data_IF_008025872028
#
_entry.id   IF_008025872028
#
_cell.length_a   1.000
_cell.length_b   1.000
_cell.length_c   1.000
_cell.angle_alpha   90.00
_cell.angle_beta   90.00
_cell.angle_gamma   90.00
#
_symmetry.space_group_name_H-M   'P 1'
#
loop_
_entity.id
_entity.type
_entity.pdbx_description
1 polymer ?
#
# COMPACT_ATOMS: atom_id res chain seq x y z
N UNK A 1 -40.43 -18.35 7.60
CA UNK A 1 -40.44 -18.09 9.05
C UNK A 1 -40.06 -16.84 9.27
N UNK A 2 -41.16 -15.57 9.35
CA UNK A 2 -40.91 -14.39 9.43
C UNK A 2 -39.81 -14.04 10.73
N UNK A 3 -38.62 -13.72 10.53
CA UNK A 3 -37.64 -13.36 11.51
C UNK A 3 -38.37 -11.79 12.15
N UNK A 4 -39.11 -11.91 13.09
CA UNK A 4 -39.54 -10.69 13.89
C UNK A 4 -38.25 -10.25 14.67
N UNK A 5 -37.63 -9.05 14.19
CA UNK A 5 -36.65 -8.57 15.09
C UNK A 5 -36.67 -7.64 16.10
N UNK A 6 -36.82 -8.74 17.20
CA UNK A 6 -36.95 -7.82 18.72
C UNK A 6 -36.06 -6.91 19.40
N UNK A 7 -34.88 -6.58 18.71
CA UNK A 7 -34.17 -5.72 19.20
C UNK A 7 -32.72 -5.37 18.35
N UNK A 8 -32.74 -3.94 17.75
CA UNK A 8 -31.14 -3.78 17.16
C UNK A 8 -29.92 -3.54 18.08
N UNK A 9 -29.07 -3.68 18.09
CA UNK A 9 -28.02 -3.47 18.94
C UNK A 9 -26.82 -2.77 17.68
N UNK A 10 -26.85 -1.52 17.94
CA UNK A 10 -25.56 -0.65 17.13
C UNK A 10 -24.34 -1.34 17.46
N UNK A 11 -23.41 -1.92 16.69
CA UNK A 11 -22.41 -2.21 16.99
C UNK A 11 -21.76 -0.89 16.51
N UNK A 12 -20.54 -0.58 17.25
CA UNK A 12 -20.25 0.68 16.82
C UNK A 12 -19.11 -0.03 15.86
N UNK A 13 -18.56 0.44 14.90
CA UNK A 13 -17.39 0.21 14.14
C UNK A 13 -15.65 -0.02 15.19
N UNK A 14 -15.36 -1.42 15.08
CA UNK A 14 -14.19 -1.03 15.93
C UNK A 14 -13.11 -0.74 14.93
N UNK A 15 -13.48 -0.24 13.95
CA UNK A 15 -12.42 0.73 13.44
C UNK A 15 -12.37 1.53 12.69
N UNK A 16 -12.16 2.98 12.48
CA UNK A 16 -12.80 3.90 11.62
C UNK A 16 -12.18 4.00 10.02
N UNK A 17 -12.77 5.20 9.46
CA UNK A 17 -12.28 5.55 8.44
C UNK A 17 -10.40 6.12 8.39
N UNK A 18 -10.36 6.76 9.32
CA UNK A 18 -9.30 7.22 9.91
C UNK A 18 -7.92 6.07 9.47
N UNK A 19 -7.97 4.47 9.72
CA UNK A 19 -7.57 3.38 9.53
C UNK A 19 -6.97 3.18 8.10
N UNK A 20 -8.14 3.34 7.57
CA UNK A 20 -8.38 2.89 5.90
C UNK A 20 -7.41 4.08 5.16
N UNK A 21 -7.17 5.73 5.75
CA UNK A 21 -6.39 6.76 5.62
C UNK A 21 -4.75 6.05 5.82
N UNK A 22 -4.84 5.91 6.86
CA UNK A 22 -3.68 5.35 7.36
C UNK A 22 -2.83 4.40 6.43
N UNK A 23 -3.25 3.18 6.51
CA UNK A 23 -3.00 2.30 5.96
C UNK A 23 -2.62 2.65 4.25
N UNK A 24 -3.61 3.49 3.63
CA UNK A 24 -3.16 4.46 2.54
C UNK A 24 -1.64 4.76 2.50
N UNK A 25 -1.91 6.08 3.25
CA UNK A 25 -0.84 6.78 3.20
C UNK A 25 0.56 5.77 3.81
N UNK A 26 0.18 5.04 4.54
CA UNK A 26 1.85 4.18 5.03
C UNK A 26 2.01 3.25 3.51
N UNK A 27 1.30 2.54 3.26
CA UNK A 27 1.17 1.98 1.72
C UNK A 27 2.20 2.73 0.96
N UNK A 28 1.73 3.82 0.61
CA UNK A 28 2.44 4.85 -0.28
C UNK A 28 3.66 5.33 0.05
N UNK A 29 3.84 5.53 1.37
CA UNK A 29 5.21 5.65 1.91
C UNK A 29 6.28 4.57 1.30
N UNK A 30 5.95 3.09 1.84
CA UNK A 30 6.73 2.54 1.55
C UNK A 30 7.28 1.57 0.02
N UNK A 31 6.48 2.40 -0.38
CA UNK A 31 6.17 2.04 -2.19
C UNK A 31 7.39 2.97 -2.53
N UNK A 32 7.30 4.64 -2.37
CA UNK A 32 8.43 5.43 -1.98
C UNK A 32 9.53 5.00 -1.67
N UNK A 33 9.68 4.82 -0.62
CA UNK A 33 11.00 4.02 0.37
C UNK A 33 11.62 2.97 -0.65
N UNK A 34 11.25 1.81 -0.76
CA UNK A 34 11.44 0.58 -1.56
C UNK A 34 12.23 1.48 -3.41
N UNK A 35 11.61 1.86 -3.81
CA UNK A 35 11.80 2.73 -5.05
C UNK A 35 12.96 3.75 -4.56
N UNK A 36 13.06 4.47 -3.58
CA UNK A 36 14.23 4.85 -3.62
C UNK A 36 15.39 4.42 -2.81
N UNK A 37 15.13 3.19 -2.33
CA UNK A 37 16.09 2.23 -1.99
C UNK A 37 17.05 1.35 -2.92
N UNK A 38 15.82 1.46 -3.95
CA UNK A 38 16.74 0.18 -4.95
C UNK A 38 17.14 1.34 -5.84
N UNK A 39 16.73 2.10 -6.32
CA UNK A 39 17.26 3.53 -6.82
C UNK A 39 18.75 3.64 -6.83
N UNK A 40 19.22 3.64 -5.29
CA UNK A 40 20.47 3.82 -4.53
C UNK A 40 21.34 2.37 -4.81
N UNK A 41 20.45 1.11 -4.93
CA UNK A 41 21.27 0.33 -4.47
C UNK A 41 21.92 -0.02 -5.79
N UNK A 42 20.85 0.47 -7.33
CA UNK A 42 21.38 0.03 -8.58
C UNK A 42 22.81 0.82 -8.64
N UNK A 43 22.92 2.30 -7.92
CA UNK A 43 24.17 3.07 -8.13
C UNK A 43 24.42 3.83 -9.16
N UNK A 44 23.60 4.06 -10.26
CA UNK A 44 23.79 4.33 -11.61
C UNK A 44 23.11 5.87 -11.19
N UNK A 45 23.93 6.53 -11.89
CA UNK A 45 23.86 8.57 -11.68
C UNK A 45 22.62 9.04 -12.39
N UNK A 46 22.00 8.49 -13.41
CA UNK A 46 21.02 8.74 -13.22
C UNK A 46 19.31 8.46 -12.80
N UNK A 47 19.51 7.41 -11.56
CA UNK A 47 18.74 7.02 -10.66
C UNK A 47 18.83 7.49 -9.04
N UNK A 48 20.03 9.05 -9.45
CA UNK A 48 19.86 10.08 -7.87
C UNK A 48 18.79 10.70 -7.77
N UNK A 49 18.67 11.00 -8.83
CA UNK A 49 17.25 12.51 -8.82
C UNK A 49 15.88 11.27 -8.10
N UNK A 50 15.61 10.28 -8.33
CA UNK A 50 14.32 9.76 -8.24
C UNK A 50 14.59 8.94 -7.00
N UNK A 51 16.06 8.65 -6.14
CA UNK A 51 16.21 8.10 -5.51
C UNK A 51 16.08 9.16 -4.09
N UNK A 52 16.48 10.36 -4.05
CA UNK A 52 15.99 11.62 -3.50
C UNK A 52 14.93 12.24 -3.42
N UNK A 53 14.13 12.15 -4.45
CA UNK A 53 12.40 12.68 -4.35
C UNK A 53 11.83 11.18 -3.30
N UNK A 54 11.87 10.12 -3.98
CA UNK A 54 11.90 9.36 -3.20
C UNK A 54 11.61 9.16 -1.21
N UNK A 55 12.89 9.70 -0.79
CA UNK A 55 13.36 9.93 0.25
C UNK A 55 12.69 11.20 1.29
N UNK A 56 12.38 11.76 -0.19
CA UNK A 56 11.43 13.07 0.88
C UNK A 56 10.52 13.09 1.02
N UNK A 57 9.42 12.66 -0.07
CA UNK A 57 8.24 11.65 0.27
C UNK A 57 8.56 10.97 1.53
N UNK A 58 9.17 10.08 1.43
CA UNK A 58 9.01 8.74 3.11
C UNK A 58 8.63 9.84 4.05
N UNK A 59 9.97 11.05 3.99
CA UNK A 59 10.03 11.53 5.35
C UNK A 59 8.30 12.32 5.90
N UNK A 60 8.06 13.17 4.55
CA UNK A 60 6.19 13.55 4.53
C UNK A 60 5.44 12.52 5.10
N UNK A 61 5.43 11.59 4.65
CA UNK A 61 3.93 10.61 4.54
C UNK A 61 4.77 10.21 5.89
N UNK A 62 5.88 9.68 6.26
CA UNK A 62 5.98 8.71 7.77
C UNK A 62 5.39 9.85 8.68
N UNK A 63 6.04 11.42 8.71
CA UNK A 63 5.78 12.13 9.89
C UNK A 63 3.93 12.18 9.66
N UNK A 64 3.24 12.45 8.43
CA UNK A 64 1.84 12.40 8.64
C UNK A 64 1.35 10.99 9.09
N UNK A 65 1.58 9.83 8.91
CA UNK A 65 0.92 8.45 8.94
C UNK A 65 0.80 8.13 10.17
N UNK A 66 1.18 8.37 11.64
CA UNK A 66 1.18 8.27 12.74
C UNK A 66 -0.11 8.76 13.19
N UNK A 67 -0.21 9.94 12.53
CA UNK A 67 -1.28 11.18 12.86
C UNK A 67 -2.81 10.03 13.14
N UNK A 68 -2.96 9.92 12.29
CA UNK A 68 -3.95 8.78 12.09
C UNK A 68 -4.35 7.71 12.79
N UNK A 69 -3.31 7.11 12.81
CA UNK A 69 -3.32 6.12 13.76
C UNK A 69 -3.67 6.22 15.37
N UNK A 70 -2.94 7.10 15.34
CA UNK A 70 -3.02 7.87 17.32
C UNK A 70 -4.34 8.74 17.42
N UNK A 71 -4.95 9.40 16.53
CA UNK A 71 -6.17 9.56 16.36
C UNK A 71 -7.51 8.97 16.64
N UNK A 72 -7.26 7.42 15.73
CA UNK A 72 -8.05 6.55 15.94
C UNK A 72 -8.07 5.24 17.15
N UNK A 73 -6.82 6.05 18.22
CA UNK A 73 -6.85 5.38 19.58
C UNK A 73 -8.38 6.20 20.43
N UNK A 74 -9.01 5.44 21.30
CA UNK A 74 -9.81 5.95 21.92
C UNK A 74 -9.10 6.77 23.55
N UNK A 75 -7.92 6.09 23.67
CA UNK A 75 -7.43 6.80 24.73
C UNK A 75 -5.54 7.33 23.80
N UNK A 76 -5.44 8.44 22.88
CA UNK A 76 -4.37 8.73 22.32
C UNK A 76 -2.90 8.82 23.27
N UNK A 77 -3.47 9.50 24.23
CA UNK A 77 -2.21 9.48 25.17
C UNK A 77 -1.47 8.50 25.64
N UNK A 78 -2.14 7.49 25.97
CA UNK A 78 -1.91 5.81 26.63
C UNK A 78 -0.91 4.89 25.65
N UNK A 79 -0.36 5.85 24.44
CA UNK A 79 0.27 4.67 22.95
C UNK A 79 1.39 4.15 24.01
N UNK A 80 1.96 5.05 24.59
CA UNK A 80 3.36 4.50 24.61
C UNK A 80 3.05 3.23 26.20
N UNK A 81 2.22 2.76 26.78
CA UNK A 81 2.13 1.90 27.44
C UNK A 81 2.21 0.34 26.55
N UNK A 82 1.81 0.73 25.10
CA UNK A 82 2.56 -0.43 24.18
C UNK A 82 3.95 -1.28 24.02
N UNK A 83 4.84 0.16 24.47
CA UNK A 83 6.02 -0.62 24.45
C UNK A 83 6.68 -0.92 26.04
N UNK A 84 5.78 -0.85 26.85
CA UNK A 84 5.84 -1.31 28.68
C UNK A 84 5.68 -2.61 28.62
N UNK A 85 4.04 -2.62 28.32
CA UNK A 85 3.88 -3.95 28.55
C UNK A 85 3.41 -4.53 26.79
N UNK A 86 4.76 -5.31 26.79
CA UNK A 86 4.73 -6.31 25.76
C UNK A 86 4.29 -7.58 25.71
N UNK A 87 3.31 -7.87 24.87
CA UNK A 87 2.72 -9.47 25.22
C UNK A 87 2.99 -10.29 23.95
N UNK A 88 4.00 -10.80 24.04
CA UNK A 88 4.49 -11.81 22.40
C UNK A 88 3.64 -12.19 21.85
N UNK A 89 2.50 -12.45 22.09
CA UNK A 89 0.65 -13.45 21.88
C UNK A 89 0.39 -12.43 20.68
N UNK A 90 0.57 -11.02 21.08
CA UNK A 90 0.02 -9.98 20.39
C UNK A 90 0.34 -9.58 18.98
N UNK A 91 -0.11 -9.84 17.51
CA UNK A 91 0.31 -9.13 16.76
C UNK A 91 0.94 -7.36 16.99
N UNK A 92 -0.51 -6.88 17.34
CA UNK A 92 -0.32 -5.29 17.79
C UNK A 92 1.22 -5.06 18.28
N UNK A 93 1.16 -5.79 19.25
CA UNK A 93 2.65 -5.32 20.18
C UNK A 93 3.72 -5.82 19.48
N UNK A 94 4.36 -6.91 18.79
CA UNK A 94 5.19 -6.83 17.70
C UNK A 94 4.83 -5.41 16.94
N UNK A 95 3.86 -5.04 16.35
CA UNK A 95 3.71 -3.61 15.53
C UNK A 95 4.67 -2.63 15.75
N UNK A 96 4.18 -2.18 17.12
CA UNK A 96 4.64 -1.50 17.82
C UNK A 96 6.46 -1.61 17.83
N UNK A 97 7.10 -2.15 17.44
CA UNK A 97 8.39 -2.23 17.53
C UNK A 97 8.66 -2.47 16.12
N UNK A 98 7.86 -2.82 14.93
CA UNK A 98 8.47 -3.21 13.67
C UNK A 98 7.99 -1.22 13.13
N UNK A 99 7.07 -0.96 13.49
CA UNK A 99 6.91 0.29 13.32
C UNK A 99 7.77 1.97 13.61
N UNK A 100 8.36 1.42 14.83
CA UNK A 100 9.50 2.13 15.24
C UNK A 100 10.74 1.70 14.61
N UNK A 101 11.44 0.14 14.25
CA UNK A 101 12.41 -0.01 13.76
C UNK A 101 12.08 0.94 12.29
N UNK A 102 11.38 0.82 11.55
CA UNK A 102 11.45 0.98 10.47
C UNK A 102 11.70 2.76 10.06
N UNK A 103 11.59 3.59 11.04
CA UNK A 103 11.40 4.89 10.30
C UNK A 103 13.15 5.25 10.73
N UNK A 104 13.86 4.62 11.62
CA UNK A 104 14.80 5.13 12.49
C UNK A 104 15.89 4.11 11.13
N UNK A 105 16.18 3.24 10.80
CA UNK A 105 16.88 2.56 9.75
C UNK A 105 16.48 3.93 8.18
N UNK A 106 15.63 3.74 8.00
CA UNK A 106 15.27 4.84 6.92
C UNK A 106 15.62 6.16 7.12
N UNK A 107 15.50 6.36 8.17
CA UNK A 107 16.21 8.00 8.57
C UNK A 107 17.90 7.64 7.97
N UNK A 108 18.52 6.75 8.90
CA UNK A 108 19.63 6.94 8.82
C UNK A 108 19.88 6.40 7.05
N UNK A 109 19.34 5.94 6.38
CA UNK A 109 19.53 5.70 4.91
C UNK A 109 19.32 7.03 4.21
N UNK A 110 18.40 7.78 4.82
CA UNK A 110 18.09 9.19 3.93
C UNK A 110 19.24 10.31 4.39
N UNK A 111 19.66 9.76 5.55
CA UNK A 111 20.71 10.64 6.09
C UNK A 111 22.22 10.32 5.05
N UNK A 112 22.63 9.78 4.77
CA UNK A 112 23.32 9.46 4.21
C UNK A 112 23.04 9.41 2.63
N UNK A 113 22.16 9.34 2.19
CA UNK A 113 21.65 9.32 0.91
C UNK A 113 21.90 11.38 0.61
N UNK A 114 21.62 11.95 1.35
CA UNK A 114 21.81 13.45 1.39
C UNK A 114 23.52 13.72 1.58
N UNK A 115 23.82 12.69 2.33
CA UNK A 115 25.29 13.55 2.24
C UNK A 115 26.18 12.75 1.41
N UNK A 116 25.59 12.11 0.70
CA UNK A 116 26.09 12.14 -0.32
C UNK A 116 27.35 10.38 -0.43
N UNK A 117 27.00 9.87 0.78
CA UNK A 117 27.96 8.65 1.50
C UNK A 117 27.55 7.65 0.83
N UNK A 118 27.62 6.94 -0.17
CA UNK A 118 27.20 5.87 -1.20
C UNK A 118 27.42 4.37 -0.34
N UNK A 119 28.56 4.39 0.29
CA UNK A 119 28.78 3.17 1.01
C UNK A 119 27.56 2.83 1.83
N UNK A 120 27.80 3.91 2.84
CA UNK A 120 26.85 3.38 3.99
C UNK A 120 25.11 4.00 3.71
N UNK A 121 24.38 4.25 2.45
CA UNK A 121 23.61 4.94 1.74
C UNK A 121 23.21 3.55 1.52
N UNK A 122 24.07 2.71 0.83
CA UNK A 122 23.72 1.10 0.43
C UNK A 122 23.71 -0.04 1.76
N UNK A 123 24.62 0.30 2.65
CA UNK A 123 24.39 -0.57 3.69
C UNK A 123 22.62 -0.40 4.50
N UNK A 124 22.49 0.97 5.17
CA UNK A 124 21.06 1.23 5.61
C UNK A 124 20.31 1.24 4.88
N UNK A 125 20.17 0.99 3.47
CA UNK A 125 19.15 1.03 2.34
C UNK A 125 18.49 -0.44 2.34
N UNK A 126 19.54 -1.34 2.52
CA UNK A 126 19.40 -2.73 2.51
C UNK A 126 19.50 -3.42 3.89
N UNK A 127 19.22 -2.60 5.18
CA UNK A 127 19.04 -2.76 6.34
C UNK A 127 17.41 -2.27 6.41
N UNK A 128 17.15 -0.94 5.79
CA UNK A 128 15.88 -0.59 6.19
C UNK A 128 14.58 -1.46 5.11
N UNK A 129 15.26 -2.23 4.43
CA UNK A 129 14.24 -3.14 3.25
C UNK A 129 13.52 -4.29 4.15
N UNK A 130 14.35 -5.00 4.42
CA UNK A 130 12.96 -6.03 5.37
C UNK A 130 12.40 -5.04 6.70
N UNK A 131 12.94 -4.05 7.31
CA UNK A 131 11.94 -2.96 8.03
C UNK A 131 10.32 -2.61 7.32
N UNK A 132 10.94 -1.78 5.81
CA UNK A 132 9.89 -1.86 5.16
C UNK A 132 8.89 -2.60 4.59
N UNK A 133 9.76 -3.73 4.11
CA UNK A 133 8.81 -4.94 3.94
C UNK A 133 8.00 -5.56 5.34
N UNK A 134 8.39 -5.36 6.28
CA UNK A 134 8.26 -5.51 7.71
C UNK A 134 6.78 -4.81 8.04
N UNK A 135 6.60 -3.45 7.87
CA UNK A 135 5.62 -2.62 8.31
C UNK A 135 4.83 -2.81 7.54
N UNK A 136 4.87 -3.03 6.17
CA UNK A 136 3.48 -3.41 5.25
C UNK A 136 2.79 -5.05 5.29
N UNK A 137 3.92 -5.53 5.35
CA UNK A 137 3.20 -7.12 5.68
C UNK A 137 2.42 -7.30 6.92
N UNK A 138 3.02 -6.38 7.94
CA UNK A 138 3.16 -6.47 9.30
C UNK A 138 1.21 -5.39 9.48
N UNK A 139 1.09 -4.87 8.82
CA UNK A 139 -0.41 -4.74 8.68
C UNK A 139 -1.50 -5.48 8.24
N UNK A 140 -1.04 -6.39 6.72
CA UNK A 140 -1.76 -7.42 6.21
C UNK A 140 -1.83 -8.33 7.68
N UNK A 141 -0.63 -8.74 8.50
CA UNK A 141 -1.21 -9.70 9.48
C UNK A 141 -1.67 -9.16 10.83
N UNK A 142 -1.74 -7.94 10.56
CA UNK A 142 -3.07 -7.64 12.03
C UNK A 142 -4.21 -7.70 11.46
N UNK A 143 -4.90 -7.54 10.20
CA UNK A 143 -6.12 -8.17 9.56
C UNK A 143 -5.94 -9.86 9.83
N UNK A 144 -5.30 -10.09 9.20
CA UNK A 144 -5.09 -11.87 8.93
C UNK A 144 -5.10 -12.54 10.22
N UNK A 145 -4.81 -12.15 11.24
CA UNK A 145 -5.22 -12.62 12.49
C UNK A 145 -6.19 -12.61 13.30
N UNK A 146 -6.90 -11.39 12.73
CA UNK A 146 -8.39 -11.56 13.27
C UNK A 146 -9.52 -12.49 12.99
N UNK A 147 -9.21 -13.82 13.23
CA UNK A 147 -10.35 -14.65 13.14
C UNK A 147 -11.54 -15.10 12.91
N UNK A 148 -12.50 -14.27 13.46
CA UNK A 148 -13.41 -13.76 13.71
C UNK A 148 -13.85 -13.12 12.32
N UNK A 149 -13.42 -12.32 11.48
CA UNK A 149 -13.91 -11.74 10.52
C UNK A 149 -13.04 -12.18 8.90
N UNK A 150 -13.99 -13.03 8.28
CA UNK A 150 -13.80 -13.58 7.35
C UNK A 150 -12.98 -12.84 6.02
N UNK A 151 -13.33 -12.16 5.56
CA UNK A 151 -12.27 -10.99 4.58
C UNK A 151 -11.13 -11.05 5.23
N UNK A 152 -11.03 -10.78 6.69
CA UNK A 152 -9.46 -10.23 7.11
C UNK A 152 -8.59 -11.71 7.16
N UNK A 153 -9.10 -13.17 7.76
CA UNK A 153 -8.69 -14.07 8.17
C UNK A 153 -8.41 -14.32 6.98
N UNK A 154 -6.85 -14.36 6.08
CA UNK A 154 -6.88 -15.22 5.16
C UNK A 154 -5.36 -15.06 5.29
N UNK A 155 -4.80 -16.30 4.61
CA UNK A 155 -3.37 -16.50 4.23
C UNK A 155 -2.20 -15.39 3.54
N UNK A 156 -3.00 -14.74 2.24
CA UNK A 156 -2.87 -13.71 1.45
C UNK A 156 -2.80 -12.59 1.87
N UNK A 157 -3.53 -12.22 2.76
CA UNK A 157 -3.46 -11.30 3.70
C UNK A 157 -2.57 -9.90 3.80
N UNK A 158 -1.44 -10.29 4.48
CA UNK A 158 0.26 -10.05 4.53
C UNK A 158 0.92 -9.63 2.79
N UNK A 159 0.66 -10.67 2.08
CA UNK A 159 1.27 -10.39 0.92
C UNK A 159 0.54 -9.33 -0.18
N UNK A 160 -0.91 -9.40 0.06
CA UNK A 160 -1.81 -8.58 -0.58
C UNK A 160 -1.28 -7.50 -0.30
N UNK A 161 -2.06 -7.08 1.26
CA UNK A 161 -1.77 -5.52 1.66
C UNK A 161 -0.27 -5.06 1.23
N UNK A 162 0.91 -6.11 0.88
CA UNK A 162 2.04 -5.29 0.26
C UNK A 162 2.98 -5.20 -1.21
N UNK A 163 1.74 -5.63 -1.90
CA UNK A 163 1.51 -5.45 -3.14
C UNK A 163 0.81 -4.86 -3.64
N UNK A 164 -0.56 -4.14 -2.78
CA UNK A 164 -1.19 -2.99 -2.95
C UNK A 164 -0.17 -1.86 -2.74
N UNK A 165 0.36 -1.95 -1.61
CA UNK A 165 1.38 -0.97 -1.31
C UNK A 165 2.93 -0.27 -2.32
N UNK A 166 2.82 -1.27 -2.91
CA UNK A 166 4.16 -1.74 -3.59
C UNK A 166 2.80 -0.64 -4.96
N UNK A 167 1.75 -1.23 -5.33
CA UNK A 167 0.86 -0.06 -6.33
C UNK A 167 0.78 0.79 -6.12
N UNK A 168 0.13 1.92 -5.13
CA UNK A 168 -0.01 2.25 -4.34
C UNK A 168 1.21 3.76 -4.29
N UNK A 169 2.13 3.14 -3.87
CA UNK A 169 3.21 4.42 -4.12
C UNK A 169 4.35 4.05 -4.75
N UNK A 170 4.28 3.16 -5.93
CA UNK A 170 4.90 3.13 -7.44
C UNK A 170 4.28 3.91 -8.27
N UNK A 171 2.55 4.38 -8.21
CA UNK A 171 2.03 4.60 -9.07
C UNK A 171 2.33 6.48 -8.49
N UNK A 172 2.61 6.61 -7.28
CA UNK A 172 2.61 8.23 -7.00
C UNK A 172 3.92 8.50 -7.33
N UNK A 173 5.26 7.70 -7.30
CA UNK A 173 6.06 7.68 -8.18
C UNK A 173 6.12 8.41 -8.95
N UNK A 174 5.63 7.43 -10.12
CA UNK A 174 5.51 7.75 -11.35
C UNK A 174 4.30 8.75 -11.67
N UNK A 175 3.62 9.32 -11.04
CA UNK A 175 2.86 10.35 -10.75
C UNK A 175 3.75 11.99 -10.88
N UNK A 176 4.81 11.32 -9.94
CA UNK A 176 5.98 12.33 -9.34
C UNK A 176 6.81 12.44 -10.77
N UNK A 177 7.15 11.38 -11.12
CA UNK A 177 8.57 10.91 -12.38
C UNK A 177 7.73 11.98 -13.79
N UNK A 178 6.28 11.52 -13.89
CA UNK A 178 5.69 12.44 -15.01
C UNK A 178 5.71 14.06 -14.93
N UNK A 179 5.37 14.70 -13.55
CA UNK A 179 5.64 15.86 -13.43
C UNK A 179 6.78 16.61 -13.35
N UNK A 180 7.83 15.73 -12.77
CA UNK A 180 9.45 15.96 -12.89
C UNK A 180 9.40 16.10 -14.33
N UNK A 181 9.33 15.13 -15.41
CA UNK A 181 9.61 15.28 -16.53
C UNK A 181 8.90 16.42 -17.42
N UNK A 182 7.96 16.68 -17.21
CA UNK A 182 7.17 17.99 -17.86
C UNK A 182 7.96 19.23 -17.40
N UNK A 183 8.60 19.35 -16.01
CA UNK A 183 9.13 20.86 -15.54
C UNK A 183 10.68 20.80 -15.08
N UNK A 184 10.88 19.96 -15.37
CA UNK A 184 12.14 19.64 -15.65
C UNK A 184 13.48 18.98 -16.20
N UNK A 185 12.88 18.03 -16.76
CA UNK A 185 13.28 17.43 -18.09
C UNK A 185 13.21 17.83 -19.30
N UNK A 186 12.03 18.37 -19.72
CA UNK A 186 11.79 18.92 -20.72
C UNK A 186 13.13 19.95 -21.62
N UNK A 187 12.94 20.85 -21.14
CA UNK A 187 14.44 21.19 -21.88
C UNK A 187 15.97 21.06 -21.47
N UNK A 188 15.92 20.02 -21.04
CA UNK A 188 17.22 19.38 -20.70
C UNK A 188 17.67 18.35 -22.64
N UNK A 189 19.44 18.00 -22.40
CA UNK A 189 19.67 17.46 -23.62
C UNK A 189 19.12 16.45 -24.13
N UNK A 190 19.06 15.92 -24.76
CA UNK A 190 18.38 14.61 -25.54
C UNK A 190 18.59 13.00 -24.34
N UNK A 191 19.64 13.03 -23.99
CA UNK A 191 20.25 12.07 -23.36
C UNK A 191 19.99 12.34 -21.77
N UNK A 192 19.72 13.11 -21.23
CA UNK A 192 19.41 13.67 -20.14
C UNK A 192 17.65 13.42 -20.14
N UNK A 193 16.84 13.17 -21.22
CA UNK A 193 15.40 12.92 -21.21
C UNK A 193 15.27 11.44 -21.52
N UNK A 194 16.25 11.11 -22.26
CA UNK A 194 16.19 9.45 -22.76
C UNK A 194 16.08 8.28 -21.26
N UNK A 195 16.99 9.21 -20.28
CA UNK A 195 17.11 8.34 -19.62
C UNK A 195 16.42 8.83 -18.15
N UNK A 196 15.36 10.03 -18.27
CA UNK A 196 13.97 9.83 -17.19
C UNK A 196 13.61 9.03 -18.20
N UNK A 197 13.29 9.35 -19.21
CA UNK A 197 12.15 7.97 -19.51
C UNK A 197 12.16 6.89 -19.76
N UNK A 198 13.32 6.16 -19.35
CA UNK A 198 13.78 5.05 -19.13
C UNK A 198 13.06 4.51 -17.53
N UNK A 199 13.16 5.80 -16.88
CA UNK A 199 12.82 5.70 -15.52
C UNK A 199 11.09 5.15 -15.20
N UNK A 200 10.67 5.92 -16.17
CA UNK A 200 9.79 5.98 -16.39
C UNK A 200 8.84 4.83 -16.74
N UNK A 201 9.75 4.56 -17.82
CA UNK A 201 9.08 2.95 -18.51
C UNK A 201 9.40 1.78 -17.32
N UNK A 202 10.54 2.28 -16.45
CA UNK A 202 11.03 1.07 -15.68
C UNK A 202 9.42 0.95 -14.74
N UNK A 203 9.07 2.39 -13.98
CA UNK A 203 8.25 2.43 -12.77
C UNK A 203 6.97 1.74 -13.44
N UNK A 204 6.66 2.07 -14.22
CA UNK A 204 5.60 1.99 -15.00
C UNK A 204 5.33 -0.07 -15.18
N UNK A 205 6.62 -0.40 -16.00
CA UNK A 205 6.47 -1.75 -16.00
C UNK A 205 6.36 -2.52 -14.57
N UNK A 206 7.10 -2.36 -13.16
CA UNK A 206 6.74 -2.66 -12.06
C UNK A 206 5.63 -2.61 -11.42
N UNK A 207 4.93 -1.63 -11.78
CA UNK A 207 3.36 -0.98 -11.01
C UNK A 207 2.62 -1.95 -12.17
N UNK A 208 2.26 -2.11 -13.41
CA UNK A 208 1.86 -3.22 -13.90
C UNK A 208 2.01 -4.62 -13.36
N UNK A 209 3.32 -4.87 -13.11
CA UNK A 209 3.86 -6.27 -12.50
C UNK A 209 3.21 -6.54 -11.15
N UNK A 210 3.16 -5.47 -9.86
CA UNK A 210 2.02 -5.90 -8.76
C UNK A 210 0.57 -5.61 -8.78
N UNK A 211 0.33 -5.21 -10.07
CA UNK A 211 -1.34 -4.45 -10.61
C UNK A 211 -1.72 -6.21 -11.07
N UNK A 212 -1.33 -6.82 -11.68
CA UNK A 212 -1.28 -8.37 -12.12
C UNK A 212 -1.22 -9.16 -11.29
N UNK A 213 0.07 -9.05 -9.64
CA UNK A 213 0.07 -9.80 -8.99
C UNK A 213 -1.37 -9.72 -8.03
N UNK A 214 -1.53 -8.50 -7.33
CA UNK A 214 -3.07 -7.86 -6.56
C UNK A 214 -3.84 -8.56 -7.74
N UNK A 215 -4.83 -8.87 -9.01
CA UNK A 215 -5.54 -9.29 -9.97
C UNK A 215 -5.71 -10.96 -9.42
N UNK A 216 -4.26 -11.72 -9.46
CA UNK A 216 -4.09 -12.65 -9.08
C UNK A 216 -4.73 -13.21 -7.61
N UNK A 217 -3.94 -12.52 -6.79
CA UNK A 217 -3.81 -12.46 -5.42
C UNK A 217 -5.89 -12.14 -5.12
N UNK A 218 -6.67 -11.35 -5.89
CA UNK A 218 -7.93 -11.32 -5.66
C UNK A 218 -8.92 -12.09 -5.69
N UNK A 219 -8.49 -12.74 -7.36
CA UNK A 219 -9.19 -14.14 -8.20
C UNK A 219 -8.67 -15.18 -6.70
N UNK A 220 -7.54 -15.79 -6.30
CA UNK A 220 -7.26 -16.91 -5.61
C UNK A 220 -8.03 -16.76 -4.00
N UNK A 221 -8.36 -15.36 -3.65
CA UNK A 221 -8.63 -15.09 -2.24
C UNK A 221 -10.43 -15.33 -2.15
N UNK A 222 -10.81 -15.08 -3.37
CA UNK A 222 -12.58 -14.75 -3.72
C UNK A 222 -12.95 -16.42 -4.06
N UNK A 223 -11.96 -16.94 -5.04
CA UNK A 223 -12.21 -18.62 -5.35
C UNK A 223 -12.31 -19.10 -4.31
N UNK A 224 -11.15 -19.42 -3.07
CA UNK A 224 -11.02 -20.18 -2.62
C UNK A 224 -12.14 -19.84 -1.17
N UNK A 225 -12.75 -18.59 -0.91
CA UNK A 225 -13.78 -18.16 0.24
C UNK A 225 -14.92 -18.90 -0.29
N UNK A 226 -14.80 -18.90 -2.11
CA UNK A 226 -16.30 -18.88 -2.54
C UNK A 226 -16.75 -20.73 -2.09
N UNK A 227 -15.58 -21.39 -2.12
CA UNK A 227 -15.87 -22.82 -1.49
C UNK A 227 -15.30 -23.39 -0.32
N UNK A 228 -15.77 -22.53 1.00
CA UNK A 228 -14.70 -22.75 1.91
C UNK A 228 -16.02 -23.04 3.29
N UNK A 229 -16.74 -22.29 3.59
CA UNK A 229 -17.61 -21.84 4.96
C UNK A 229 -18.99 -20.93 4.13
N UNK A 230 -20.00 -21.44 4.79
CA UNK A 230 -20.92 -20.37 4.38
C UNK A 230 -20.55 -19.14 4.80
N UNK A 231 -20.24 -18.82 5.94
CA UNK A 231 -19.42 -16.90 6.48
C UNK A 231 -18.86 -16.71 5.57
N UNK A 232 -17.84 -17.36 4.32
CA UNK A 232 -16.68 -16.81 3.76
C UNK A 232 -17.61 -17.10 2.18
N UNK A 233 -18.61 -17.50 2.07
CA UNK A 233 -19.31 -17.20 0.77
C UNK A 233 -20.34 -16.25 0.90
N UNK A 234 -20.76 -15.50 2.34
CA UNK A 234 -21.95 -14.59 2.44
C UNK A 234 -20.60 -13.31 2.10
N UNK A 235 -19.47 -13.58 2.64
CA UNK A 235 -18.88 -12.75 2.42
C UNK A 235 -17.86 -12.26 1.04
N UNK A 236 -18.02 -13.48 0.13
CA UNK A 236 -18.12 -13.08 -1.39
C UNK A 236 -18.75 -12.71 -1.63
N UNK A 237 -20.29 -12.57 -1.65
CA UNK A 237 -21.60 -12.26 -2.04
C UNK A 237 -21.47 -10.64 -1.49
N UNK A 238 -21.07 -10.51 -0.60
CA UNK A 238 -20.89 -8.81 -0.29
C UNK A 238 -20.12 -8.22 -0.99
N UNK A 239 -19.28 -8.71 -1.23
CA UNK A 239 -18.06 -7.82 -2.09
C UNK A 239 -18.10 -7.89 -3.77
N UNK A 240 -19.11 -9.32 -4.32
CA UNK A 240 -19.72 -9.67 -5.78
C UNK A 240 -20.79 -8.61 -6.18
N UNK A 241 -21.78 -9.19 -5.18
CA UNK A 241 -23.29 -8.46 -5.47
C UNK A 241 -23.97 -8.03 -4.26
N UNK A 242 -22.94 -7.74 -3.54
CA UNK A 242 -23.90 -6.63 -2.28
C UNK A 242 -22.95 -5.52 -2.26
N UNK A 243 -23.57 -4.83 -1.27
CA UNK A 243 -23.12 -3.82 -0.89
C UNK A 243 -21.78 -3.11 -1.06
N UNK A 244 -20.88 -3.35 -1.15
CA UNK A 244 -19.07 -3.16 -1.22
C UNK A 244 -19.47 -3.45 -3.03
N UNK A 245 -19.62 -4.47 -3.62
CA UNK A 245 -19.55 -4.74 -4.96
C UNK A 245 -19.18 -3.63 -6.29
N UNK A 246 -19.66 -2.18 -6.11
CA UNK A 246 -19.22 -1.69 -6.86
C UNK A 246 -17.85 -0.99 -6.40
N UNK A 247 -17.49 -0.84 -5.66
CA UNK A 247 -16.43 -0.41 -4.91
C UNK A 247 -15.10 -1.19 -5.20
N UNK A 248 -15.72 -2.98 -4.71
CA UNK A 248 -14.00 -3.67 -4.74
C UNK A 248 -14.06 -4.21 -6.44
N UNK A 249 -15.36 -4.62 -7.13
CA UNK A 249 -15.08 -5.57 -8.49
C UNK A 249 -14.53 -4.29 -9.51
N UNK A 250 -15.32 -3.04 -9.61
CA UNK A 250 -15.39 -2.29 -10.46
C UNK A 250 -14.38 -0.79 -9.81
N UNK A 251 -14.52 -0.42 -9.00
CA UNK A 251 -13.42 0.59 -8.54
C UNK A 251 -11.86 0.38 -8.43
N UNK A 252 -11.45 -0.39 -7.29
CA UNK A 252 -10.25 -1.43 -6.92
C UNK A 252 -10.22 -2.18 -7.81
N UNK A 253 -10.11 -3.36 -8.77
CA UNK A 253 -10.15 -4.31 -9.25
C UNK A 253 -9.97 -4.04 -10.85
N UNK A 254 -11.11 -3.56 -11.40
CA UNK A 254 -11.11 -3.53 -12.74
C UNK A 254 -10.75 -1.66 -12.99
N UNK A 255 -10.93 -0.67 -12.15
CA UNK A 255 -10.82 0.34 -12.73
C UNK A 255 -9.31 0.82 -11.93
N UNK A 256 -8.92 0.34 -10.85
CA UNK A 256 -7.67 0.10 -10.05
C UNK A 256 -6.46 -0.23 -11.05
N UNK A 257 -6.63 -2.10 -11.07
CA UNK A 257 -6.04 -2.79 -11.74
C UNK A 257 -5.65 -2.99 -12.85
N UNK A 258 -7.04 -3.54 -13.42
CA UNK A 258 -7.35 -4.37 -14.26
C UNK A 258 -6.49 -2.94 -15.71
N UNK A 259 -8.19 -2.45 -15.96
CA UNK A 259 -7.33 -0.90 -17.00
C UNK A 259 -6.25 -0.16 -17.08
N UNK A 260 -5.56 -0.29 -15.39
CA UNK A 260 -4.32 0.65 -15.47
C UNK A 260 -3.17 -0.47 -16.32
N UNK A 261 -4.08 -1.53 -15.28
CA UNK A 261 -2.58 -2.56 -15.97
C UNK A 261 -2.00 -2.86 -18.05
N UNK A 262 -3.54 -2.94 -18.23
CA UNK A 262 -3.76 -2.64 -19.91
C UNK A 262 -2.84 -1.63 -20.65
N UNK A 263 -3.32 -0.87 -19.72
CA UNK A 263 -2.66 0.70 -20.37
C UNK A 263 -1.04 0.73 -20.58
N UNK A 264 -0.74 0.39 -19.16
CA UNK A 264 1.10 0.01 -19.12
C UNK A 264 1.68 -1.32 -20.05
N UNK A 265 1.02 -2.17 -20.16
CA UNK A 265 1.63 -3.74 -20.72
C UNK A 265 1.54 -3.31 -21.89
N UNK A 266 0.47 -2.71 -22.89
CA UNK A 266 0.78 -2.48 -24.26
C UNK A 266 1.71 -1.32 -24.48
N UNK A 267 2.92 -1.43 -25.30
CA UNK A 267 3.71 -0.46 -25.75
C UNK A 267 3.93 1.00 -26.10
N UNK A 268 2.18 0.81 -27.01
CA UNK A 268 1.56 1.96 -27.78
C UNK A 268 1.02 3.04 -26.67
N UNK A 269 0.18 2.21 -25.66
CA UNK A 269 -0.31 2.92 -24.90
C UNK A 269 0.15 3.72 -23.66
N UNK A 270 1.24 2.67 -23.02
CA UNK A 270 2.77 3.15 -22.16
C UNK A 270 3.21 4.41 -22.80
N UNK A 271 3.82 4.09 -24.09
CA UNK A 271 4.39 5.58 -24.54
C UNK A 271 3.53 6.99 -24.06
N UNK A 272 1.96 6.96 -23.99
CA UNK A 272 1.26 8.12 -23.47
C UNK A 272 1.64 8.49 -22.45
N UNK A 273 2.33 10.14 -22.03
CA UNK A 273 2.60 10.52 -20.56
C UNK A 273 1.20 10.88 -19.87
N UNK A 274 0.51 11.74 -20.65
CA UNK A 274 -1.41 11.30 -19.96
C UNK A 274 -1.81 9.55 -19.54
N UNK A 275 -1.63 8.93 -20.75
CA UNK A 275 -2.11 7.67 -20.05
C UNK A 275 -1.41 6.66 -19.04
N UNK A 276 -0.33 7.18 -19.16
CA UNK A 276 0.69 6.68 -18.02
C UNK A 276 -0.06 7.71 -16.93
N UNK A 277 0.22 9.01 -16.77
CA UNK A 277 -0.73 9.51 -15.49
C UNK A 277 -2.23 9.17 -15.26
N UNK A 278 -3.22 8.54 -15.96
CA UNK A 278 -4.43 8.02 -15.97
C UNK A 278 -4.16 6.75 -15.27
N UNK A 279 -3.58 6.03 -15.59
CA UNK A 279 -3.15 4.45 -14.73
C UNK A 279 -2.98 4.78 -13.68
N UNK A 280 -1.75 5.79 -13.20
CA UNK A 280 -1.43 6.05 -12.11
C UNK A 280 -2.39 6.56 -11.09
N UNK A 281 -3.60 7.69 -11.06
CA UNK A 281 -4.32 8.02 -10.36
C UNK A 281 -5.41 6.86 -10.29
N UNK A 282 -5.55 6.37 -11.35
CA UNK A 282 -6.89 5.06 -11.06
C UNK A 282 -6.19 3.75 -10.10
N UNK A 283 -4.72 3.49 -10.14
CA UNK A 283 -4.38 2.97 -9.25
C UNK A 283 -4.06 3.10 -8.07
N UNK A 284 -3.47 4.55 -7.41
CA UNK A 284 -3.99 4.80 -6.69
C UNK A 284 -5.09 4.78 -5.82
N UNK A 285 -6.60 5.29 -6.40
CA UNK A 285 -7.93 5.24 -5.94
C UNK A 285 -8.61 3.74 -5.94
N UNK A 286 -8.09 3.03 -6.61
CA UNK A 286 -7.69 1.27 -6.44
C UNK A 286 -7.21 0.69 -5.15
N UNK A 287 -6.55 1.20 -4.82
CA UNK A 287 -5.24 1.07 -3.45
C UNK A 287 -6.41 1.94 -2.33
N UNK A 288 -6.65 2.43 -2.49
CA UNK A 288 -7.56 3.47 -0.96
C UNK A 288 -8.51 2.86 -1.39
N UNK A 289 -9.91 2.56 -2.50
CA UNK A 289 -11.02 1.75 -2.37
C UNK A 289 -10.74 0.22 -1.67
N UNK A 290 -9.39 -0.14 -1.88
CA UNK A 290 -9.42 -1.33 -1.67
C UNK A 290 -9.02 -1.72 0.17
N UNK A 291 -8.20 -0.20 0.95
CA UNK A 291 -8.34 -0.17 2.25
C UNK A 291 -9.89 0.25 2.70
N UNK A 292 -10.02 0.84 2.04
CA UNK A 292 -12.03 1.23 2.94
C UNK A 292 -12.68 0.22 2.56
N UNK A 293 -12.61 -0.82 1.58
CA UNK A 293 -13.48 -2.34 1.72
C UNK A 293 -13.09 -3.19 2.65
N UNK A 294 -11.40 -3.21 2.92
CA UNK A 294 -11.04 -3.98 3.72
C UNK A 294 -11.22 -3.01 5.43
N UNK A 295 -11.05 -2.54 5.26
CA UNK A 295 -11.67 -1.66 7.00
C UNK A 295 -13.38 -1.94 7.55
N UNK A 296 -13.84 -1.23 6.51
CA UNK A 296 -15.44 -1.27 6.96
C UNK A 296 -16.36 -2.99 6.43
N UNK A 297 -15.70 -3.32 4.65
CA UNK A 297 -16.79 -4.74 4.34
C UNK A 297 -15.90 -5.68 5.22
N UNK A 298 -15.00 -6.15 6.26
CA UNK A 298 -14.26 -6.82 7.19
C UNK A 298 -15.01 -6.79 8.23
N UNK A 299 -15.79 -5.97 8.46
CA UNK A 299 -16.64 -5.56 10.06
C UNK A 299 -18.31 -5.97 9.63
N UNK A 300 -18.63 -5.60 8.54
CA UNK A 300 -20.09 -5.50 7.98
C UNK A 300 -20.81 -6.70 7.98
N UNK A 301 -20.03 -8.03 7.94
CA UNK A 301 -20.90 -9.16 8.47
C UNK A 301 -20.49 -9.71 9.69
N UNK A 302 -21.39 -9.78 10.54
CA UNK A 302 -21.81 -10.27 11.54
C UNK A 302 -20.93 -11.09 12.13
N UNK A 303 -20.41 -11.28 13.40
CA UNK A 303 -19.48 -12.06 14.36
C UNK A 303 -20.67 -13.34 14.37
N UNK A 304 -20.72 -14.80 14.00
CA UNK A 304 -21.17 -15.52 14.41
C UNK A 304 -20.85 -16.46 15.17
#
# INVERSE_FOLDING_TARGET
MEIQLLYNVFHHESVSMLIAIYFHIVGLHAGCSIVSITATLIGKKEYKPVAKIGAIFVIILFSISPIFLLTDLFQPLRFWYLFIHFNPTSPLSWGTFILCAYPVFTGIYIYFLFKGNVRWSKIFGVISLPTAIGVHGYTGFVLGFAKARVLWNTAVMPSYFLASAMISGMAFMLIVALIRYRFTYQDKPLEDREKDLEIIDLLSKWLAGFMILNVFYVFSDLTVMYYHTEDAFETVELVRLGKFSFLYIWVDNVFGNIVPALIIVFKKTRRSHLLLLIAAILASIGVFIMRYVMVFGGQYVPLS
#
